data_IF_406830262604
#
_entry.id   IF_406830262604
#
_cell.length_a   1.000
_cell.length_b   1.000
_cell.length_c   1.000
_cell.angle_alpha   90.00
_cell.angle_beta   90.00
_cell.angle_gamma   90.00
#
_symmetry.space_group_name_H-M   'P 1'
#
loop_
_entity.id
_entity.type
_entity.pdbx_description
1 polymer ?
#
# COMPACT_ATOMS: atom_id res chain seq x y z
N UNK A 1 0.94 -4.24 14.70
CA UNK A 1 1.16 -3.62 15.57
C UNK A 1 1.91 -2.30 16.05
N UNK A 2 1.72 -1.23 16.51
CA UNK A 2 2.20 -0.09 16.55
C UNK A 2 1.62 1.01 15.36
N UNK A 3 0.87 0.81 14.76
CA UNK A 3 -0.26 1.64 14.55
C UNK A 3 0.00 1.58 12.42
N UNK A 4 -0.90 2.27 11.93
CA UNK A 4 -1.20 1.86 10.41
C UNK A 4 -0.82 3.52 9.89
N UNK A 5 -0.72 3.43 8.61
CA UNK A 5 -0.38 5.06 7.65
C UNK A 5 -2.14 5.55 7.59
N UNK A 6 -1.99 6.86 8.63
CA UNK A 6 -3.44 7.42 8.12
C UNK A 6 -4.17 7.24 6.89
N UNK A 7 -5.21 6.78 6.72
CA UNK A 7 -6.26 6.60 5.58
C UNK A 7 -6.02 5.18 5.12
N UNK A 8 -5.19 4.70 4.62
CA UNK A 8 -4.64 3.46 4.54
C UNK A 8 -5.60 2.20 4.63
N UNK A 9 -5.91 1.26 4.09
CA UNK A 9 -6.74 0.50 3.52
C UNK A 9 -6.04 -0.93 3.97
N UNK A 10 -6.18 -1.70 4.71
CA UNK A 10 -5.96 -2.98 5.14
C UNK A 10 -6.51 -4.31 4.39
N UNK A 11 -5.47 -4.66 3.58
CA UNK A 11 -6.55 -5.66 2.64
C UNK A 11 -5.05 -7.12 2.71
N UNK A 12 -5.86 -8.16 3.29
CA UNK A 12 -5.48 -9.42 3.56
C UNK A 12 -4.44 -9.84 2.38
N UNK A 13 -3.09 -10.35 2.23
CA UNK A 13 -2.64 -10.64 1.33
C UNK A 13 -2.72 -11.86 0.79
N UNK A 14 -3.44 -12.90 1.47
CA UNK A 14 -3.68 -13.97 1.11
C UNK A 14 -4.70 -14.36 0.37
N UNK A 15 -5.91 -13.41 0.09
CA UNK A 15 -7.16 -13.01 -0.42
C UNK A 15 -6.53 -11.92 -1.77
N UNK A 16 -5.48 -11.51 -1.60
CA UNK A 16 -5.79 -10.43 -2.83
C UNK A 16 -5.34 -10.17 -4.05
N UNK A 17 -4.61 -11.30 -4.76
CA UNK A 17 -5.07 -11.67 -5.73
C UNK A 17 -6.17 -11.64 -6.53
N UNK A 18 -7.27 -12.38 -6.30
CA UNK A 18 -7.95 -12.56 -6.73
C UNK A 18 -9.38 -11.35 -6.61
N UNK A 19 -8.99 -10.63 -6.10
CA UNK A 19 -9.80 -9.22 -5.91
C UNK A 19 -9.15 -8.21 -6.28
N UNK A 20 -8.12 -8.26 -7.09
CA UNK A 20 -7.80 -6.98 -8.73
C UNK A 20 -8.71 -6.98 -9.19
N UNK A 21 -9.63 -7.71 -9.71
CA UNK A 21 -10.47 -7.08 -10.89
C UNK A 21 -11.58 -5.91 -9.96
N UNK A 22 -11.94 -6.23 -8.82
CA UNK A 22 -12.67 -5.56 -8.39
C UNK A 22 -12.25 -4.46 -7.79
N UNK A 23 -11.26 -4.24 -7.27
CA UNK A 23 -10.13 -3.07 -6.72
C UNK A 23 -9.93 -2.01 -7.53
N UNK A 24 -9.34 -2.74 -9.05
CA UNK A 24 -9.50 -2.04 -10.33
C UNK A 24 -10.18 -1.19 -10.41
N UNK A 25 -11.38 -1.90 -10.71
CA UNK A 25 -12.86 -0.90 -11.14
C UNK A 25 -13.01 0.00 -10.00
N UNK A 26 -13.03 -0.43 -8.81
CA UNK A 26 -13.06 0.79 -7.42
C UNK A 26 -12.41 1.97 -7.98
N UNK A 27 -10.95 1.40 -7.95
CA UNK A 27 -9.90 2.67 -8.20
C UNK A 27 -9.93 3.56 -9.46
N UNK A 28 -10.50 3.15 -10.21
CA UNK A 28 -10.97 3.99 -11.99
C UNK A 28 -11.90 4.59 -11.63
N UNK A 29 -12.93 3.96 -11.00
CA UNK A 29 -14.57 4.35 -10.66
C UNK A 29 -14.06 5.49 -9.86
N UNK A 30 -13.39 5.97 -9.18
CA UNK A 30 -12.85 6.82 -8.10
C UNK A 30 -11.71 7.75 -8.35
N UNK A 31 -11.61 7.88 -9.85
CA UNK A 31 -10.50 8.57 -10.26
C UNK A 31 -8.60 8.25 -10.06
N UNK A 32 -8.44 7.13 -9.18
CA UNK A 32 -7.57 7.17 -8.82
C UNK A 32 -6.29 7.33 -9.89
N UNK A 33 -5.15 7.69 -9.43
CA UNK A 33 -4.15 7.69 -10.38
C UNK A 33 -3.12 6.89 -9.68
N UNK A 34 -2.67 6.94 -8.51
CA UNK A 34 -1.61 6.75 -7.71
C UNK A 34 -2.22 5.67 -6.51
N UNK A 35 -1.20 4.01 -6.51
CA UNK A 35 -2.31 3.35 -5.45
C UNK A 35 -0.67 2.47 -4.93
N UNK A 36 0.07 3.22 -3.68
CA UNK A 36 0.73 2.90 -2.71
C UNK A 36 0.39 1.39 -1.97
N UNK A 37 1.33 0.21 -2.34
CA UNK A 37 1.40 -0.68 -1.12
C UNK A 37 2.29 -0.89 -0.16
N UNK A 38 1.67 -1.16 0.95
CA UNK A 38 3.03 -1.58 1.81
C UNK A 38 2.95 -2.61 2.49
N UNK A 39 3.80 -3.40 3.60
CA UNK A 39 3.85 -4.64 4.19
C UNK A 39 4.79 -3.87 5.66
N UNK A 40 4.82 -4.74 6.23
CA UNK A 40 5.97 -4.45 7.49
C UNK A 40 7.07 -3.81 6.82
N UNK A 41 7.98 -3.90 5.96
CA UNK A 41 9.38 -3.85 5.61
C UNK A 41 8.80 -3.44 3.49
N UNK A 42 8.15 -3.92 3.57
CA UNK A 42 7.64 -3.83 2.09
C UNK A 42 8.44 -5.21 0.81
N UNK A 43 9.59 -5.83 1.43
CA UNK A 43 10.66 -6.59 0.67
C UNK A 43 9.77 -8.06 -0.10
N UNK A 44 8.15 -8.18 0.78
CA UNK A 44 8.22 -9.53 -0.59
C UNK A 44 6.48 -8.99 -0.49
N UNK A 45 5.58 -8.70 0.24
CA UNK A 45 4.27 -8.78 0.15
C UNK A 45 3.72 -7.37 -0.23
N UNK A 46 4.57 -6.39 -0.23
CA UNK A 46 4.01 -5.31 -0.61
C UNK A 46 4.59 -5.20 -1.92
N UNK A 47 6.09 -5.56 -2.40
CA UNK A 47 6.39 -5.78 -3.74
C UNK A 47 5.72 -6.21 -5.01
N UNK A 48 5.17 -7.22 -4.05
CA UNK A 48 4.56 -8.46 -4.60
C UNK A 48 3.25 -8.08 -5.52
N UNK A 49 2.30 -7.54 -4.02
CA UNK A 49 1.10 -6.13 -4.43
C UNK A 49 1.28 -5.42 -5.50
N UNK A 50 2.44 -4.38 -5.38
CA UNK A 50 2.43 -3.71 -6.69
C UNK A 50 3.11 -4.10 -7.61
N UNK A 51 3.58 -5.66 -7.86
CA UNK A 51 3.68 -5.85 -8.94
C UNK A 51 2.55 -6.72 -9.55
N UNK A 52 1.68 -7.09 -8.66
CA UNK A 52 0.64 -7.86 -9.19
C UNK A 52 -0.28 -6.72 -10.18
N UNK A 53 -0.68 -5.73 -9.10
CA UNK A 53 -1.63 -4.64 -9.61
C UNK A 53 -1.38 -3.78 -10.68
N UNK A 54 0.28 -3.56 -10.90
CA UNK A 54 0.94 -2.86 -12.11
C UNK A 54 0.33 -3.75 -13.68
N UNK A 55 1.09 -4.88 -13.40
CA UNK A 55 0.90 -5.80 -14.27
C UNK A 55 -0.72 -5.62 -14.98
N UNK A 56 -1.30 -6.23 -14.03
CA UNK A 56 -3.33 -5.78 -14.22
C UNK A 56 -3.47 -4.42 -14.69
N UNK A 57 -2.76 -3.84 -14.22
CA UNK A 57 -3.22 -2.24 -14.71
C UNK A 57 -2.67 -2.51 -16.58
N UNK A 58 -1.77 -2.75 -16.18
CA UNK A 58 -1.26 -2.76 -17.72
C UNK A 58 -2.40 -3.82 -18.63
N UNK A 59 -2.57 -4.57 -18.55
CA UNK A 59 -3.28 -5.69 -19.57
C UNK A 59 -4.82 -5.00 -19.48
N UNK A 60 -5.04 -4.07 -18.66
CA UNK A 60 -5.93 -3.72 -19.16
C UNK A 60 -6.03 -1.83 -19.85
N UNK A 61 -4.65 -1.78 -20.23
CA UNK A 61 -4.39 -0.57 -20.60
C UNK A 61 -4.81 0.55 -20.50
N UNK A 62 -4.76 0.90 -19.28
CA UNK A 62 -5.38 2.05 -18.33
C UNK A 62 -4.35 3.23 -18.59
N UNK A 63 -4.62 4.19 -18.96
CA UNK A 63 -3.71 5.76 -19.55
C UNK A 63 -2.98 6.55 -18.37
N UNK A 64 -3.26 5.82 -17.01
CA UNK A 64 -2.88 7.01 -16.13
C UNK A 64 -2.44 6.28 -14.74
N UNK A 65 -3.10 5.52 -14.45
CA UNK A 65 -3.17 4.63 -13.17
C UNK A 65 -1.54 4.56 -12.83
N UNK A 66 -0.83 3.89 -12.27
CA UNK A 66 -0.01 3.38 -11.63
C UNK A 66 0.06 2.84 -9.83
N UNK A 67 0.97 2.09 -10.00
CA UNK A 67 1.35 0.90 -8.67
C UNK A 67 2.45 1.25 -8.17
N UNK A 68 2.43 1.32 -7.01
CA UNK A 68 4.06 1.47 -6.12
C UNK A 68 3.74 0.87 -5.23
N UNK A 69 5.03 0.40 -4.91
CA UNK A 69 6.01 0.13 -3.59
C UNK A 69 5.63 1.32 -2.14
N UNK A 70 5.59 1.21 -0.94
CA UNK A 70 6.62 2.30 -0.34
C UNK A 70 7.75 1.48 0.20
N UNK A 71 9.18 1.73 -0.38
CA UNK A 71 9.72 1.36 -0.14
C UNK A 71 10.23 1.58 1.70
N UNK A 72 10.58 0.51 2.06
CA UNK A 72 11.00 0.63 3.78
C UNK A 72 9.66 -0.24 4.42
N UNK A 73 8.72 -0.47 3.62
CA UNK A 73 7.10 -0.51 4.16
C UNK A 73 7.09 0.73 5.84
N UNK A 74 5.50 0.33 6.46
CA UNK A 74 5.42 0.70 7.53
C UNK A 74 6.64 1.16 9.01
N UNK A 75 7.59 -0.02 8.47
CA UNK A 75 8.76 0.14 9.61
C UNK A 75 9.84 1.08 9.24
N UNK A 76 10.03 1.82 7.67
CA UNK A 76 10.73 2.67 7.03
C UNK A 76 9.87 4.03 7.39
N UNK A 77 8.32 3.87 7.40
CA UNK A 77 7.57 4.98 8.16
C UNK A 77 7.84 5.16 8.93
N UNK A 78 7.52 4.75 9.99
CA UNK A 78 7.30 4.99 11.60
C UNK A 78 8.59 5.49 11.88
N UNK A 79 9.88 4.96 11.41
CA UNK A 79 11.13 5.37 11.78
C UNK A 79 11.92 6.79 11.46
N UNK A 80 10.58 7.31 9.77
CA UNK A 80 11.38 8.38 9.22
C UNK A 80 11.05 9.76 9.71
N UNK A 81 11.03 9.70 11.08
CA UNK A 81 10.76 10.58 12.06
C UNK A 81 9.13 11.50 12.27
N UNK A 82 9.14 12.80 13.31
CA UNK A 82 8.18 12.90 13.72
C UNK A 82 6.73 13.52 12.38
N UNK A 83 7.06 13.76 11.63
CA UNK A 83 6.99 14.30 10.43
C UNK A 83 5.59 13.03 9.70
N UNK A 84 6.12 11.70 9.93
CA UNK A 84 5.74 10.49 9.40
C UNK A 84 4.91 9.87 10.00
N UNK A 85 5.06 9.91 11.95
CA UNK A 85 4.52 9.39 13.09
C UNK A 85 3.06 10.02 12.92
N UNK A 86 3.31 11.71 12.78
CA UNK A 86 1.80 12.43 12.82
C UNK A 86 0.83 11.74 12.29
N UNK A 87 1.61 11.02 10.86
CA UNK A 87 0.42 10.53 9.39
C UNK A 87 0.21 9.23 10.35
N UNK A 88 0.01 8.72 11.24
CA UNK A 88 -0.14 7.45 11.71
C UNK A 88 -1.06 7.13 12.90
N UNK A 89 -2.03 6.02 12.70
CA UNK A 89 -3.09 6.21 13.37
C UNK A 89 -2.80 4.79 14.19
N UNK A 90 -3.22 5.26 15.47
CA UNK A 90 -2.68 4.17 16.83
C UNK A 90 -1.02 4.41 16.92
N UNK A 91 -0.41 4.97 16.50
CA UNK A 91 1.31 5.12 16.60
C UNK A 91 1.63 4.80 18.03
N UNK A 92 2.30 3.28 18.37
CA UNK A 92 2.91 3.18 19.55
C UNK A 92 4.74 3.27 19.63
N UNK A 93 4.91 4.36 20.23
CA UNK A 93 6.42 4.49 19.82
C UNK A 93 7.30 3.21 20.39
N UNK A 94 6.69 2.77 21.61
CA UNK A 94 7.90 1.60 21.71
C UNK A 94 8.08 0.41 21.03
N UNK A 95 7.33 0.13 19.90
CA UNK A 95 6.83 -1.10 19.09
C UNK A 95 8.07 -0.65 17.95
N UNK A 96 8.33 -0.09 17.32
CA UNK A 96 9.45 0.44 16.29
C UNK A 96 10.64 0.79 16.58
N UNK A 97 11.20 0.95 18.26
CA UNK A 97 12.41 0.48 18.40
C UNK A 97 13.58 -0.76 17.90
#
# INVERSE_FOLDING_TARGET
KGGTIRGSINLPAQSLYPTLPTLYTLLTSADIKCVIWYCGSSQHRGLRAAAWMDDFIKEQGHPSMKSFMLLGGIKGWANAGAEYTKLMDEYQEDVWG
#
